data_IF_616406591183
#
_entry.id   IF_616406591183
#
_cell.length_a   1.000
_cell.length_b   1.000
_cell.length_c   1.000
_cell.angle_alpha   90.00
_cell.angle_beta   90.00
_cell.angle_gamma   90.00
#
_symmetry.space_group_name_H-M   'P 1'
#
loop_
_entity.id
_entity.type
_entity.pdbx_description
1 polymer ?
#
# COMPACT_ATOMS: atom_id res chain seq x y z
N UNK A 1 -14.48 7.70 -46.28
CA UNK A 1 -15.70 8.35 -45.45
C UNK A 1 -15.74 7.66 -44.21
N UNK A 2 -15.28 7.93 -43.21
CA UNK A 2 -15.76 7.53 -41.71
C UNK A 2 -17.56 7.79 -41.72
N UNK A 3 -18.11 6.16 -41.73
CA UNK A 3 -19.50 6.63 -40.89
C UNK A 3 -19.68 6.91 -39.61
N UNK A 4 -21.35 7.10 -39.71
CA UNK A 4 -20.98 7.77 -38.25
C UNK A 4 -21.54 6.48 -37.09
N UNK A 5 -21.55 5.64 -37.37
CA UNK A 5 -21.42 4.25 -37.14
C UNK A 5 -20.20 3.52 -36.85
N UNK A 6 -19.55 4.12 -37.59
CA UNK A 6 -17.97 3.78 -37.06
C UNK A 6 -17.07 4.75 -35.93
N UNK A 7 -17.31 5.58 -36.28
CA UNK A 7 -17.08 6.51 -35.26
C UNK A 7 -17.58 6.45 -33.98
N UNK A 8 -18.47 5.96 -33.44
CA UNK A 8 -18.84 5.73 -32.59
C UNK A 8 -19.07 4.27 -32.11
N UNK A 9 -18.41 3.17 -32.59
CA UNK A 9 -17.97 2.14 -32.55
C UNK A 9 -16.84 2.21 -31.76
N UNK A 10 -15.60 3.16 -32.79
CA UNK A 10 -14.61 3.17 -32.24
C UNK A 10 -14.22 4.30 -30.91
N UNK A 11 -14.89 5.37 -30.83
CA UNK A 11 -15.25 5.89 -29.59
C UNK A 11 -15.21 5.28 -28.24
N UNK A 12 -16.62 4.37 -28.66
CA UNK A 12 -17.02 3.46 -27.04
C UNK A 12 -16.00 2.11 -27.38
N UNK A 13 -15.12 1.59 -28.24
CA UNK A 13 -13.89 0.83 -27.84
C UNK A 13 -13.06 1.63 -27.05
N UNK A 14 -12.22 2.91 -27.33
CA UNK A 14 -11.59 3.76 -26.93
C UNK A 14 -11.68 4.24 -25.46
N UNK A 15 -13.21 4.31 -25.11
CA UNK A 15 -13.51 4.55 -23.69
C UNK A 15 -13.58 3.41 -23.00
N UNK A 16 -13.83 2.30 -23.73
CA UNK A 16 -13.82 0.89 -22.18
C UNK A 16 -12.37 0.71 -22.38
N UNK A 17 -11.31 0.77 -23.07
CA UNK A 17 -9.88 0.66 -23.11
C UNK A 17 -9.26 1.33 -21.70
N UNK A 18 -9.71 2.31 -21.99
CA UNK A 18 -9.46 3.67 -20.59
C UNK A 18 -10.11 3.30 -18.90
N UNK A 19 -10.89 1.64 -18.72
CA UNK A 19 -11.27 1.59 -17.54
C UNK A 19 -10.40 -0.18 -17.67
N UNK A 20 -9.82 -0.77 -18.51
CA UNK A 20 -8.85 -1.70 -18.23
C UNK A 20 -7.20 -1.24 -17.49
N UNK A 21 -6.98 -0.10 -17.63
CA UNK A 21 -5.56 0.70 -17.12
C UNK A 21 -5.62 0.17 -15.65
N UNK A 22 -5.16 -0.95 -15.13
CA UNK A 22 -4.46 -1.08 -13.65
C UNK A 22 -4.53 -0.12 -13.52
N UNK A 23 -5.48 0.33 -12.13
CA UNK A 23 -5.00 1.43 -11.22
C UNK A 23 -4.21 1.30 -10.30
N UNK A 24 -3.20 0.62 -10.14
CA UNK A 24 -1.57 0.21 -9.53
C UNK A 24 -0.51 1.30 -9.83
N UNK A 25 -0.87 2.37 -10.80
CA UNK A 25 0.41 3.41 -10.94
C UNK A 25 -0.34 4.76 -9.51
N UNK A 26 -1.36 4.88 -9.73
CA UNK A 26 -2.08 5.79 -8.53
C UNK A 26 -1.65 5.22 -6.70
N UNK A 27 -2.13 3.59 -6.74
CA UNK A 27 -1.85 3.42 -5.23
C UNK A 27 -0.54 3.63 -4.83
N UNK A 28 0.62 3.95 -6.22
CA UNK A 28 2.41 3.39 -5.96
C UNK A 28 2.76 4.84 -5.52
N UNK A 29 1.97 6.20 -6.10
CA UNK A 29 2.79 7.28 -5.55
C UNK A 29 2.51 7.73 -4.17
N UNK A 30 1.68 7.35 -3.34
CA UNK A 30 1.26 8.14 -1.91
C UNK A 30 0.92 6.94 -0.94
N UNK A 31 1.09 5.96 -0.83
CA UNK A 31 1.12 4.66 0.33
C UNK A 31 1.26 5.71 1.69
N UNK A 32 0.35 5.80 2.23
CA UNK A 32 0.63 6.11 3.79
C UNK A 32 1.64 5.78 4.39
N UNK A 33 2.80 5.52 5.04
CA UNK A 33 3.42 5.15 5.89
C UNK A 33 3.33 5.56 6.89
N UNK A 34 3.25 4.37 7.75
CA UNK A 34 3.12 4.24 9.24
C UNK A 34 4.29 3.49 9.94
N UNK A 35 4.85 4.14 11.06
CA UNK A 35 5.99 4.04 11.65
C UNK A 35 5.45 3.44 13.43
N UNK A 36 5.57 2.30 13.55
CA UNK A 36 5.76 2.13 14.98
C UNK A 36 7.35 1.92 15.64
N UNK A 37 7.11 2.26 16.91
CA UNK A 37 8.31 2.47 17.95
C UNK A 37 7.93 0.84 18.85
N UNK A 38 8.73 -0.46 19.30
CA UNK A 38 8.74 -1.19 19.94
C UNK A 38 9.97 -1.60 20.50
N UNK A 39 9.74 -2.10 21.30
CA UNK A 39 11.29 -2.73 22.38
C UNK A 39 11.30 -3.90 22.04
N UNK A 40 12.48 -4.25 22.02
CA UNK A 40 12.90 -5.86 22.09
C UNK A 40 12.85 -6.67 22.81
N UNK A 41 12.36 -6.28 24.43
CA UNK A 41 11.87 -6.76 25.30
C UNK A 41 10.50 -8.11 25.03
N UNK A 42 9.78 -6.52 24.10
CA UNK A 42 8.04 -6.94 23.93
C UNK A 42 7.67 -7.63 22.74
N UNK A 43 9.01 -7.56 21.59
CA UNK A 43 9.07 -8.57 20.56
C UNK A 43 9.42 -9.75 20.93
N UNK A 44 10.28 -10.30 21.71
CA UNK A 44 10.83 -11.40 22.22
C UNK A 44 9.55 -12.10 22.81
N UNK A 45 9.07 -11.42 24.06
CA UNK A 45 8.12 -12.05 24.51
C UNK A 45 6.61 -12.51 24.03
N UNK A 46 6.42 -11.76 22.83
CA UNK A 46 4.86 -11.50 22.00
C UNK A 46 5.17 -11.24 20.24
N UNK A 47 6.15 -12.46 19.53
CA UNK A 47 6.63 -12.04 18.15
C UNK A 47 5.37 -11.94 17.50
N UNK A 48 3.93 -12.29 17.68
CA UNK A 48 3.18 -12.08 17.24
C UNK A 48 3.08 -10.73 16.66
N UNK A 49 3.04 -9.47 17.59
CA UNK A 49 3.05 -8.12 17.58
C UNK A 49 3.76 -7.68 16.12
N UNK A 50 4.72 -8.58 15.54
CA UNK A 50 5.42 -7.85 14.26
C UNK A 50 4.09 -8.26 12.99
N UNK A 51 3.20 -9.40 13.45
CA UNK A 51 2.34 -9.45 11.93
C UNK A 51 1.22 -9.00 12.11
N UNK A 52 0.30 -8.55 13.55
CA UNK A 52 -0.41 -7.38 13.71
C UNK A 52 0.33 -6.05 13.16
N UNK A 53 1.04 -5.64 13.32
CA UNK A 53 1.99 -4.60 12.96
C UNK A 53 1.99 -4.64 11.36
N UNK A 54 2.66 -5.73 10.72
CA UNK A 54 2.06 -5.61 9.38
C UNK A 54 0.75 -5.80 8.69
N UNK A 55 0.02 -6.41 9.34
CA UNK A 55 -1.85 -6.61 9.21
C UNK A 55 -2.27 -5.39 9.18
N UNK A 56 -1.63 -4.16 10.22
CA UNK A 56 -2.33 -3.06 10.44
C UNK A 56 -1.90 -1.83 9.81
N UNK A 57 -0.79 -2.39 8.40
CA UNK A 57 -0.41 -1.08 7.64
C UNK A 57 1.12 -0.69 8.34
N UNK A 58 1.48 -0.76 9.28
CA UNK A 58 2.85 -0.24 9.31
C UNK A 58 3.76 -0.65 8.58
N UNK A 59 4.21 0.32 8.42
CA UNK A 59 5.78 0.20 7.03
C UNK A 59 7.14 -0.07 7.76
N UNK A 60 7.08 0.52 9.14
CA UNK A 60 8.61 0.30 9.34
C UNK A 60 8.50 0.28 11.37
N UNK A 61 8.99 -0.95 11.67
CA UNK A 61 9.08 -0.90 12.88
C UNK A 61 11.18 -0.08 13.95
N UNK A 62 10.39 0.55 14.24
CA UNK A 62 11.63 0.78 14.82
C UNK A 62 12.23 0.09 16.74
N UNK A 63 13.57 0.02 16.92
CA UNK A 63 13.74 -0.59 18.40
C UNK A 63 14.06 0.14 19.22
N UNK A 64 13.47 -0.03 19.94
CA UNK A 64 12.86 1.04 20.94
C UNK A 64 14.81 0.95 22.11
N UNK A 65 15.80 1.66 21.58
CA UNK A 65 16.76 1.27 22.24
C UNK A 65 17.33 1.49 23.22
N UNK A 66 16.49 3.25 24.12
CA UNK A 66 16.73 3.53 25.16
C UNK A 66 15.20 3.74 25.99
N UNK A 67 14.61 2.49 26.78
CA UNK A 67 13.48 2.78 27.42
C UNK A 67 13.55 1.82 28.55
N UNK A 68 14.47 0.78 28.56
CA UNK A 68 14.55 0.25 29.53
C UNK A 68 15.59 0.18 30.79
N UNK A 69 16.80 1.06 30.68
CA UNK A 69 17.05 1.72 31.93
C UNK A 69 18.15 0.29 32.35
N UNK A 70 18.60 -0.44 31.61
CA UNK A 70 19.28 -1.70 32.15
C UNK A 70 21.30 -1.81 31.28
N UNK A 71 22.32 -1.68 31.63
CA UNK A 71 22.97 -1.76 30.99
C UNK A 71 23.83 -3.06 30.88
#
# INVERSE_FOLDING_TARGET
MLSRRDFLAISAAAGASAFLKPTSVLAAQGARRFHCCLASKVITKRPELLDLAREAGVSDVWLASYFFGHW
#
